data_IF_133946051583
#
_entry.id   IF_133946051583
#
_cell.length_a   1.000
_cell.length_b   1.000
_cell.length_c   1.000
_cell.angle_alpha   90.00
_cell.angle_beta   90.00
_cell.angle_gamma   90.00
#
_symmetry.space_group_name_H-M   'P 1'
#
loop_
_entity.id
_entity.type
_entity.pdbx_description
1 polymer ?
#
# COMPACT_ATOMS: atom_id res chain seq x y z
N UNK A 1 -24.01 -2.65 -13.49
CA UNK A 1 -23.81 -1.93 -12.13
C UNK A 1 -22.45 -0.99 -11.97
N UNK A 2 -22.57 0.31 -12.01
CA UNK A 2 -20.83 1.05 -12.47
C UNK A 2 -20.47 1.45 -10.88
N UNK A 3 -19.75 1.66 -10.95
CA UNK A 3 -18.44 1.99 -9.86
C UNK A 3 -18.88 3.20 -9.61
N UNK A 4 -20.12 4.01 -8.51
CA UNK A 4 -19.94 5.59 -8.65
C UNK A 4 -18.59 6.32 -8.26
N UNK A 5 -18.04 5.71 -7.33
CA UNK A 5 -16.96 6.92 -6.29
C UNK A 5 -15.58 5.43 -6.12
N UNK A 6 -14.55 5.77 -6.48
CA UNK A 6 -13.23 5.28 -5.99
C UNK A 6 -12.89 6.21 -4.68
N UNK A 7 -12.24 5.78 -3.55
CA UNK A 7 -11.58 6.90 -2.42
C UNK A 7 -10.43 5.91 -1.93
N UNK A 8 -9.04 6.55 -2.07
CA UNK A 8 -8.00 5.24 -1.83
C UNK A 8 -7.68 6.36 -0.11
N UNK A 9 -7.49 5.95 0.88
CA UNK A 9 -6.70 6.43 2.75
C UNK A 9 -6.17 5.39 2.74
N UNK A 10 -4.82 6.45 3.46
CA UNK A 10 -3.90 5.70 4.25
C UNK A 10 -4.40 4.98 5.78
N UNK A 11 -3.83 3.82 5.62
CA UNK A 11 -4.16 3.14 6.65
C UNK A 11 -2.87 2.37 7.44
N UNK A 12 -2.65 1.14 8.77
CA UNK A 12 -1.60 0.18 8.69
C UNK A 12 -2.15 -0.76 8.81
N UNK A 13 -1.15 -1.57 8.02
CA UNK A 13 -1.02 -3.10 8.21
C UNK A 13 -0.92 -3.83 9.14
N UNK A 14 -1.30 -5.24 9.20
CA UNK A 14 -1.45 -5.72 10.46
C UNK A 14 0.86 -6.30 10.55
N UNK A 15 1.42 -5.43 9.82
CA UNK A 15 2.94 -6.01 10.17
C UNK A 15 3.74 -4.54 10.43
N UNK A 16 4.95 -4.81 10.72
CA UNK A 16 5.67 -3.89 10.67
C UNK A 16 6.89 -3.90 9.38
N UNK A 17 7.20 -2.86 9.09
CA UNK A 17 8.28 -2.66 8.40
C UNK A 17 9.55 -2.41 9.31
N UNK A 18 10.95 -3.13 9.01
CA UNK A 18 11.86 -3.13 9.58
C UNK A 18 13.22 -2.49 8.53
N UNK A 19 13.98 -1.70 9.35
CA UNK A 19 15.09 -1.69 8.52
C UNK A 19 16.16 -2.57 8.40
N UNK A 20 15.92 -3.86 7.84
CA UNK A 20 17.00 -4.68 8.01
C UNK A 20 18.37 -4.45 7.79
N UNK A 21 18.94 -3.14 7.15
CA UNK A 21 20.23 -2.77 6.21
C UNK A 21 20.59 -2.25 8.22
N UNK A 22 19.94 -1.49 8.56
CA UNK A 22 20.19 -0.97 10.21
C UNK A 22 19.85 -2.50 10.99
N UNK A 23 19.49 -3.44 11.49
CA UNK A 23 19.37 -4.74 11.78
C UNK A 23 20.60 -5.43 11.48
N UNK A 24 21.11 -5.36 10.21
CA UNK A 24 21.97 -5.93 9.47
C UNK A 24 23.75 -5.30 10.56
N UNK A 25 23.43 -3.90 10.44
CA UNK A 25 24.46 -3.00 10.81
C UNK A 25 24.52 -3.54 12.14
N UNK A 26 23.84 -3.97 13.06
CA UNK A 26 23.64 -4.70 14.70
C UNK A 26 23.26 -3.44 15.73
N UNK A 27 21.80 -3.30 15.14
CA UNK A 27 20.94 -2.05 15.78
C UNK A 27 20.21 -3.13 16.83
N UNK A 28 20.06 -2.17 18.17
CA UNK A 28 20.26 -3.02 19.19
C UNK A 28 18.67 -3.36 20.02
N UNK A 29 18.32 -4.10 20.68
CA UNK A 29 16.54 -4.18 20.53
C UNK A 29 16.86 -4.44 21.94
N UNK A 30 15.81 -3.79 22.71
CA UNK A 30 14.82 -4.17 23.86
C UNK A 30 13.36 -5.22 24.03
N UNK A 31 13.78 -6.19 23.77
CA UNK A 31 13.05 -7.27 23.95
C UNK A 31 11.90 -7.26 22.73
N UNK A 32 11.39 -7.12 21.79
CA UNK A 32 10.58 -7.33 20.05
C UNK A 32 10.64 -5.83 19.78
N UNK A 33 11.18 -5.24 20.65
CA UNK A 33 11.39 -3.10 19.60
C UNK A 33 13.18 -3.14 19.40
N UNK A 34 13.13 -2.96 18.30
CA UNK A 34 14.95 -2.26 17.59
C UNK A 34 14.36 -1.21 18.29
N UNK A 35 16.02 -0.55 18.77
CA UNK A 35 16.54 0.74 18.90
C UNK A 35 17.72 0.82 17.97
N UNK A 36 17.98 2.38 18.34
CA UNK A 36 19.12 3.02 16.98
C UNK A 36 18.46 3.55 16.29
N UNK A 37 19.46 4.51 15.15
CA UNK A 37 18.70 5.02 14.35
C UNK A 37 18.50 4.32 12.82
N UNK A 38 17.29 4.46 11.86
CA UNK A 38 17.10 4.26 10.87
C UNK A 38 18.18 4.67 9.92
N UNK A 39 18.82 3.42 8.91
CA UNK A 39 19.54 3.71 8.00
C UNK A 39 19.23 3.69 6.43
N UNK A 40 17.86 3.29 6.62
CA UNK A 40 17.11 3.55 4.75
C UNK A 40 16.26 4.55 4.80
N UNK A 41 16.02 5.21 3.30
CA UNK A 41 15.63 6.10 3.63
C UNK A 41 14.02 5.75 3.35
N UNK A 42 12.91 6.58 4.08
CA UNK A 42 11.68 6.66 4.37
C UNK A 42 11.91 6.30 5.34
N UNK A 43 12.66 4.78 6.46
CA UNK A 43 12.51 4.56 7.86
C UNK A 43 12.58 6.10 8.65
N UNK A 44 11.23 6.18 10.00
CA UNK A 44 11.64 6.80 11.12
C UNK A 44 11.99 6.64 12.16
N UNK A 45 12.15 5.22 12.10
CA UNK A 45 12.40 3.99 13.46
C UNK A 45 12.80 2.82 12.36
N UNK A 46 14.08 1.74 13.21
CA UNK A 46 14.21 0.91 12.83
C UNK A 46 13.31 -0.33 12.44
N UNK A 47 12.10 -0.20 13.45
CA UNK A 47 11.08 -0.99 13.35
C UNK A 47 9.60 0.38 13.49
N UNK A 48 8.86 -0.14 12.54
CA UNK A 48 7.57 0.80 12.51
C UNK A 48 6.53 0.45 12.00
N UNK A 49 5.08 0.99 12.57
CA UNK A 49 4.17 -0.07 11.61
C UNK A 49 3.77 0.18 10.13
N UNK A 50 3.41 -0.85 9.60
CA UNK A 50 3.29 -1.07 8.22
C UNK A 50 2.84 -0.12 7.56
N UNK A 51 2.38 0.49 6.45
CA UNK A 51 1.03 1.22 5.74
C UNK A 51 0.69 0.43 4.80
N UNK A 52 -0.78 0.91 4.81
CA UNK A 52 -1.51 0.33 3.73
C UNK A 52 -2.51 1.19 2.70
N UNK A 53 -2.92 0.92 1.35
CA UNK A 53 -3.66 2.21 1.18
C UNK A 53 -5.23 1.36 1.49
N UNK A 54 -6.47 1.83 2.12
CA UNK A 54 -7.37 1.40 1.70
C UNK A 54 -8.06 1.87 0.60
N UNK A 55 -9.00 0.76 -0.16
CA UNK A 55 -9.41 1.53 -1.26
C UNK A 55 -11.21 1.19 -1.24
N UNK A 56 -12.18 1.65 -0.96
CA UNK A 56 -13.13 1.87 -1.31
C UNK A 56 -13.90 2.36 -2.14
N UNK A 57 -14.77 1.01 -2.89
CA UNK A 57 -15.70 1.47 -4.20
C UNK A 57 -17.04 1.38 -3.62
N UNK A 58 -17.41 2.70 -4.06
CA UNK A 58 -18.73 3.37 -4.14
C UNK A 58 -19.68 2.66 -4.96
N UNK A 59 -20.38 1.68 -4.91
CA UNK A 59 -21.35 0.64 -6.57
C UNK A 59 -22.90 2.26 -6.59
N UNK A 60 -22.86 2.01 -7.78
CA UNK A 60 -24.60 2.00 -8.02
C UNK A 60 -25.61 2.29 -7.09
N UNK A 61 -25.46 1.16 -6.64
CA UNK A 61 -26.53 1.31 -5.72
C UNK A 61 -26.52 1.21 -4.11
N UNK A 62 -25.23 2.26 -3.58
CA UNK A 62 -24.77 2.15 -2.24
C UNK A 62 -24.09 1.56 -1.60
N UNK A 63 -24.12 0.18 -2.44
CA UNK A 63 -22.94 -0.25 -1.79
C UNK A 63 -21.80 -0.21 -1.48
N UNK A 64 -20.73 -0.67 -0.57
CA UNK A 64 -19.30 -0.45 -0.53
C UNK A 64 -18.50 -1.56 -0.83
N UNK A 65 -17.78 -1.51 -1.53
CA UNK A 65 -16.74 -2.58 -1.72
C UNK A 65 -15.56 -1.93 -0.98
N UNK A 66 -14.72 -2.94 -0.15
CA UNK A 66 -13.44 -2.54 0.20
C UNK A 66 -12.06 -3.31 -0.24
N UNK A 67 -10.86 -3.19 -0.41
CA UNK A 67 -9.63 -3.67 -0.61
C UNK A 67 -8.87 -2.77 -0.11
N UNK A 68 -7.16 -3.72 0.07
CA UNK A 68 -6.07 -2.97 0.06
C UNK A 68 -5.04 -3.35 -0.37
N UNK A 69 -4.26 -2.23 -0.45
CA UNK A 69 -3.00 -2.24 -1.07
C UNK A 69 -2.13 -2.35 0.51
N UNK A 70 -0.97 -2.86 0.56
CA UNK A 70 -0.46 -3.38 1.27
C UNK A 70 1.06 -4.13 0.96
N UNK A 71 2.34 -4.09 1.37
CA UNK A 71 3.50 -4.55 0.91
C UNK A 71 3.74 -5.40 2.12
N UNK A 72 4.16 -6.49 2.08
CA UNK A 72 5.62 -7.18 3.15
C UNK A 72 6.51 -6.71 2.99
N UNK A 73 7.29 -5.95 3.93
CA UNK A 73 8.62 -5.10 3.43
C UNK A 73 9.32 -5.77 3.72
N UNK A 74 10.11 -6.91 3.29
CA UNK A 74 11.01 -8.12 2.96
C UNK A 74 11.79 -7.52 2.00
N UNK A 75 11.07 -6.94 1.00
CA UNK A 75 12.09 -6.63 -0.27
C UNK A 75 12.32 -5.68 -0.75
N UNK A 76 11.99 -4.35 0.20
CA UNK A 76 12.51 -3.15 0.04
C UNK A 76 14.03 -2.88 1.31
N UNK A 77 13.78 -4.31 2.30
CA UNK A 77 15.06 -4.81 3.37
C UNK A 77 16.28 -4.90 2.79
N UNK A 78 16.12 -5.32 1.39
CA UNK A 78 17.99 -5.34 1.16
C UNK A 78 17.70 -4.25 0.02
N UNK A 79 16.76 -3.24 0.13
CA UNK A 79 17.31 -2.15 -0.74
C UNK A 79 16.84 -2.14 -1.87
N UNK A 80 16.49 -2.97 -2.94
CA UNK A 80 15.90 -3.71 -3.89
C UNK A 80 14.59 -2.46 -4.51
N UNK A 81 13.56 -2.39 -3.82
CA UNK A 81 12.36 -1.91 -3.71
C UNK A 81 12.20 -0.71 -2.69
N UNK A 82 11.69 0.58 -3.03
CA UNK A 82 10.94 1.47 -1.80
C UNK A 82 10.26 1.01 -1.23
N UNK A 83 10.41 1.86 0.07
CA UNK A 83 9.38 1.56 1.47
C UNK A 83 8.49 1.93 0.96
N UNK A 84 6.90 1.26 0.90
CA UNK A 84 5.52 1.54 0.68
C UNK A 84 5.19 2.47 2.09
N UNK A 85 5.27 3.84 1.22
CA UNK A 85 5.07 4.82 2.08
C UNK A 85 2.95 5.12 1.40
N UNK A 86 2.24 5.01 2.37
CA UNK A 86 0.39 5.47 1.21
C UNK A 86 1.24 7.02 1.02
N UNK A 87 1.50 8.11 1.51
CA UNK A 87 1.66 8.91 0.98
C UNK A 87 2.15 8.87 -0.72
N UNK A 88 3.01 8.30 -0.80
CA UNK A 88 3.54 8.27 -2.18
C UNK A 88 2.60 7.63 -2.91
N UNK A 89 2.03 6.91 -2.69
CA UNK A 89 0.97 6.33 -3.76
C UNK A 89 -0.30 6.72 -3.81
N UNK A 90 -1.13 7.09 -2.65
CA UNK A 90 -2.36 8.19 -2.71
C UNK A 90 -2.50 9.05 -4.16
N UNK A 91 -1.51 9.91 -4.42
CA UNK A 91 -1.53 10.80 -5.29
C UNK A 91 -1.13 10.10 -6.77
N UNK A 92 -0.63 9.07 -6.90
CA UNK A 92 -0.44 8.23 -8.52
C UNK A 92 -1.80 7.49 -8.31
N UNK A 93 -2.80 6.77 -7.30
CA UNK A 93 -3.91 6.33 -7.18
C UNK A 93 -5.11 7.08 -7.57
N UNK A 94 -4.72 8.56 -7.13
CA UNK A 94 -5.82 9.21 -7.51
C UNK A 94 -5.40 9.97 -8.81
N UNK A 95 -4.77 9.95 -9.31
CA UNK A 95 -4.36 10.74 -11.13
C UNK A 95 -4.61 9.53 -11.55
N UNK A 96 -3.88 8.73 -11.67
CA UNK A 96 -4.14 7.67 -12.51
C UNK A 96 -4.87 6.21 -13.22
N UNK A 97 -4.99 6.21 -11.39
CA UNK A 97 -6.26 4.67 -11.07
C UNK A 97 -8.20 5.37 -10.72
N UNK A 98 -8.15 6.40 -9.96
CA UNK A 98 -9.69 6.73 -10.04
C UNK A 98 -10.23 6.73 -11.42
N UNK A 99 -9.51 7.71 -12.21
CA UNK A 99 -10.34 7.86 -13.60
C UNK A 99 -10.75 6.37 -14.44
N UNK A 100 -10.15 5.43 -14.10
CA UNK A 100 -10.43 3.93 -14.73
C UNK A 100 -11.65 3.96 -14.15
N UNK A 101 -11.56 3.55 -12.55
CA UNK A 101 -12.54 3.19 -11.69
C UNK A 101 -13.80 3.99 -11.85
N UNK A 102 -14.20 4.91 -11.75
CA UNK A 102 -15.25 5.58 -11.66
C UNK A 102 -15.90 5.50 -13.19
N UNK A 103 -16.93 5.12 -12.98
CA UNK A 103 -17.94 4.96 -13.88
C UNK A 103 -17.63 3.23 -14.49
N UNK A 104 -17.03 2.17 -13.89
CA UNK A 104 -16.16 1.08 -15.08
C UNK A 104 -17.76 0.18 -14.01
N UNK A 105 -17.89 -0.88 -15.09
CA UNK A 105 -19.00 -1.80 -14.62
C UNK A 105 -18.21 -3.04 -14.15
N UNK A 106 -18.85 -3.39 -12.93
CA UNK A 106 -18.32 -4.48 -12.32
C UNK A 106 -18.95 -5.49 -12.34
N UNK A 107 -20.06 -5.99 -13.36
CA UNK A 107 -19.88 -6.87 -14.03
C UNK A 107 -19.35 -8.70 -14.09
N UNK A 108 -18.02 -8.50 -14.72
CA UNK A 108 -17.13 -9.31 -14.89
C UNK A 108 -16.14 -9.18 -13.96
N UNK A 109 -16.46 -10.24 -12.80
CA UNK A 109 -14.37 -10.20 -12.56
C UNK A 109 -13.77 -10.51 -13.28
N UNK A 110 -13.22 -11.54 -13.76
CA UNK A 110 -12.53 -12.00 -14.64
C UNK A 110 -12.08 -10.90 -16.02
N UNK A 111 -13.10 -9.83 -16.40
CA UNK A 111 -12.79 -8.61 -17.55
C UNK A 111 -12.06 -7.53 -16.58
N UNK A 112 -12.81 -7.51 -15.04
CA UNK A 112 -12.17 -6.40 -14.87
C UNK A 112 -10.17 -6.45 -14.41
N UNK A 113 -10.37 -8.03 -13.87
CA UNK A 113 -9.22 -8.37 -13.07
C UNK A 113 -8.17 -8.50 -14.63
N UNK A 114 -8.23 -8.93 -15.55
CA UNK A 114 -7.36 -8.47 -17.03
C UNK A 114 -7.19 -7.35 -17.05
N UNK A 115 -8.26 -6.50 -17.44
CA UNK A 115 -8.09 -4.96 -17.79
C UNK A 115 -6.68 -4.47 -16.58
N UNK A 116 -7.00 -4.92 -15.31
CA UNK A 116 -5.79 -3.85 -14.77
C UNK A 116 -4.50 -4.49 -14.20
N UNK A 117 -4.61 -5.75 -14.63
CA UNK A 117 -3.40 -6.68 -14.63
C UNK A 117 -2.52 -6.31 -15.70
N UNK A 118 -3.29 -5.89 -17.41
CA UNK A 118 -2.61 -5.61 -18.15
C UNK A 118 -2.46 -4.31 -18.59
N UNK A 119 -2.98 -3.21 -17.26
CA UNK A 119 -2.36 -1.60 -17.27
C UNK A 119 -1.05 -1.48 -17.27
N UNK A 120 -0.93 -0.10 -17.86
CA UNK A 120 0.56 0.06 -18.47
C UNK A 120 0.30 1.24 -18.54
N UNK A 121 1.36 2.33 -17.49
CA UNK A 121 0.93 3.72 -16.82
C UNK A 121 2.58 4.26 -16.84
#
# INVERSE_FOLDING_TARGET
MKIKKALFTAGYSSFYFDDQQAIKNGAGHDGFIYTGDPVTPGFTSVRQAGECVSVQLILGNGAVAVGDCAAVQYSGAGGRDPLFLAENFIPFLNDHIKPLLEGRDVDSFLTNARFFDELRI
#
